data_IF_895917751874
#
_entry.id   IF_895917751874
#
_cell.length_a   1.000
_cell.length_b   1.000
_cell.length_c   1.000
_cell.angle_alpha   90.00
_cell.angle_beta   90.00
_cell.angle_gamma   90.00
#
_symmetry.space_group_name_H-M   'P 1'
#
loop_
_entity.id
_entity.type
_entity.pdbx_description
1 polymer ?
#
# COMPACT_ATOMS: atom_id res chain seq x y z
N UNK A 1 17.88 -7.77 -7.30
CA UNK A 1 17.73 -5.85 -6.50
C UNK A 1 18.63 -5.57 -6.95
N UNK A 2 18.76 -4.19 -7.34
CA UNK A 2 20.04 -3.41 -8.06
C UNK A 2 21.26 -3.09 -7.10
N UNK A 3 22.38 -2.91 -7.43
CA UNK A 3 23.18 -2.23 -6.23
C UNK A 3 22.65 -0.98 -5.79
N UNK A 4 21.85 -0.01 -6.51
CA UNK A 4 21.43 0.98 -6.22
C UNK A 4 20.48 0.89 -4.86
N UNK A 5 19.31 -0.06 -5.07
CA UNK A 5 18.41 -0.57 -4.28
C UNK A 5 19.34 -1.30 -3.29
N UNK A 6 20.49 -1.80 -3.09
CA UNK A 6 20.96 -2.36 -2.27
C UNK A 6 21.51 -1.44 -1.24
N UNK A 7 22.44 -0.65 -1.51
CA UNK A 7 22.92 0.84 -0.63
C UNK A 7 21.89 1.48 -0.60
N UNK A 8 20.68 1.77 -0.66
CA UNK A 8 19.56 2.52 -0.41
C UNK A 8 19.23 1.87 1.04
N UNK A 9 18.82 0.68 0.80
CA UNK A 9 18.12 -0.26 1.78
C UNK A 9 19.31 -0.24 3.23
N UNK A 10 20.65 -0.29 2.92
CA UNK A 10 21.90 -0.10 4.20
C UNK A 10 21.91 1.23 4.60
N UNK A 11 21.57 2.17 3.86
CA UNK A 11 21.29 3.88 4.34
C UNK A 11 20.27 3.85 5.40
N UNK A 12 19.08 2.90 4.73
CA UNK A 12 17.77 4.02 5.27
C UNK A 12 17.84 2.47 6.98
N UNK A 13 18.51 1.39 6.76
CA UNK A 13 18.82 0.81 8.08
C UNK A 13 19.35 1.73 8.41
N UNK A 14 20.65 1.94 8.59
CA UNK A 14 21.45 2.34 9.72
C UNK A 14 21.39 3.73 9.92
N UNK A 15 20.30 4.34 9.09
CA UNK A 15 19.64 6.04 9.72
C UNK A 15 18.86 5.56 10.66
N UNK A 16 18.02 5.11 10.30
CA UNK A 16 16.74 4.26 11.13
C UNK A 16 17.22 3.92 12.67
N UNK A 17 18.38 3.00 12.55
CA UNK A 17 18.92 2.47 13.95
C UNK A 17 19.66 3.74 14.51
N UNK A 18 20.29 5.16 14.26
CA UNK A 18 20.83 5.89 14.18
C UNK A 18 19.76 7.10 14.81
N UNK A 19 18.78 6.82 14.95
CA UNK A 19 17.51 7.95 14.62
C UNK A 19 17.36 9.41 13.76
N UNK A 20 18.02 9.25 12.98
CA UNK A 20 18.14 10.04 11.72
C UNK A 20 17.06 10.34 10.75
N UNK A 21 16.38 10.47 11.45
CA UNK A 21 15.06 10.69 10.36
C UNK A 21 15.36 11.85 9.11
N UNK A 22 16.02 12.46 9.20
CA UNK A 22 15.82 13.34 8.22
C UNK A 22 17.03 12.81 7.28
N UNK A 23 17.98 12.95 7.63
CA UNK A 23 18.73 11.52 6.96
C UNK A 23 17.97 10.63 6.11
N UNK A 24 17.66 9.84 6.83
CA UNK A 24 16.49 8.51 6.19
C UNK A 24 15.33 9.24 4.85
N UNK A 25 14.92 10.40 5.74
CA UNK A 25 13.95 10.77 4.46
C UNK A 25 14.90 11.51 3.30
N UNK A 26 16.02 12.39 3.38
CA UNK A 26 16.38 12.84 2.25
C UNK A 26 17.66 11.90 1.44
N UNK A 27 17.82 10.84 1.80
CA UNK A 27 18.34 9.45 1.41
C UNK A 27 17.22 8.80 0.28
N UNK A 28 16.47 8.54 0.79
CA UNK A 28 15.19 8.08 -0.12
C UNK A 28 14.43 8.90 -0.92
N UNK A 29 14.56 10.29 -1.13
CA UNK A 29 13.91 11.47 -1.89
C UNK A 29 15.00 11.63 -2.92
N UNK A 30 16.44 11.64 -2.45
CA UNK A 30 17.63 12.15 -3.52
C UNK A 30 17.48 10.39 -4.54
N UNK A 31 17.41 9.50 -4.50
CA UNK A 31 17.63 8.00 -4.78
C UNK A 31 16.70 8.19 -5.73
N UNK A 32 15.02 8.43 -5.25
CA UNK A 32 14.21 8.90 -6.41
C UNK A 32 14.40 9.87 -7.31
N UNK A 33 14.44 11.21 -6.96
CA UNK A 33 14.82 12.13 -7.44
C UNK A 33 16.09 12.19 -8.70
N UNK A 34 17.09 11.40 -8.77
CA UNK A 34 18.10 11.21 -9.06
C UNK A 34 17.70 10.12 -10.62
N UNK A 35 16.61 9.48 -10.17
CA UNK A 35 16.02 8.12 -11.04
C UNK A 35 16.93 7.12 -10.53
N UNK A 36 17.90 7.20 -9.39
CA UNK A 36 18.82 5.69 -9.27
C UNK A 36 17.69 4.66 -8.79
N UNK A 37 16.58 4.71 -7.79
CA UNK A 37 15.55 4.29 -7.23
C UNK A 37 14.28 4.81 -7.92
N UNK A 38 13.49 3.66 -8.66
CA UNK A 38 11.97 4.39 -9.29
C UNK A 38 11.37 4.20 -8.23
N UNK A 39 9.79 4.80 -7.75
CA UNK A 39 8.83 5.14 -6.85
C UNK A 39 8.55 3.69 -6.66
N UNK A 40 7.98 2.76 -7.53
CA UNK A 40 7.69 1.00 -7.12
C UNK A 40 9.37 0.43 -6.06
N UNK A 41 9.81 0.65 -6.67
CA UNK A 41 11.24 -0.35 -6.28
C UNK A 41 11.63 0.39 -4.65
N UNK A 42 11.32 1.78 -4.73
CA UNK A 42 11.71 2.54 -3.03
C UNK A 42 10.45 1.92 -2.41
N UNK A 43 9.10 1.38 -2.70
CA UNK A 43 7.85 1.07 -1.90
C UNK A 43 8.49 -0.78 -1.66
N UNK A 44 8.77 -1.30 -2.69
CA UNK A 44 9.31 -2.61 -2.03
C UNK A 44 10.44 -2.48 -1.20
N UNK A 45 11.04 -1.75 -1.01
CA UNK A 45 12.28 -1.59 -0.08
C UNK A 45 11.78 -1.75 1.26
N UNK A 46 10.42 -0.54 1.12
CA UNK A 46 10.39 0.16 2.46
C UNK A 46 9.31 -0.90 3.23
N UNK A 47 8.41 -1.64 2.08
CA UNK A 47 7.68 -2.81 2.55
C UNK A 47 8.16 -3.93 3.34
N UNK A 48 9.79 -4.10 2.64
CA UNK A 48 10.56 -5.34 2.86
C UNK A 48 11.21 -5.09 4.49
N UNK A 49 11.30 -3.55 4.72
CA UNK A 49 11.85 -2.52 6.04
C UNK A 49 11.08 -2.95 7.06
N UNK A 50 9.58 -2.68 6.48
CA UNK A 50 8.62 -2.97 7.73
C UNK A 50 8.25 -4.50 7.95
N UNK A 51 8.59 -5.23 7.09
CA UNK A 51 8.25 -6.89 7.22
C UNK A 51 9.32 -7.40 8.76
N UNK A 52 10.59 -6.90 8.66
CA UNK A 52 11.80 -7.25 8.85
C UNK A 52 11.74 -6.59 10.42
N UNK A 53 11.21 -5.11 10.56
CA UNK A 53 11.06 -4.87 11.85
C UNK A 53 10.23 -5.51 12.46
N UNK A 54 8.83 -5.46 12.15
CA UNK A 54 8.02 -6.60 12.61
C UNK A 54 8.37 -7.86 13.10
N UNK A 55 9.05 -8.52 11.80
CA UNK A 55 9.36 -10.01 12.60
C UNK A 55 10.52 -9.85 13.76
N UNK A 56 11.31 -8.77 13.76
CA UNK A 56 12.54 -8.92 15.04
C UNK A 56 11.55 -8.38 16.36
N UNK A 57 10.64 -7.35 16.20
CA UNK A 57 9.94 -7.44 17.25
C UNK A 57 9.15 -8.39 17.78
N UNK A 58 8.53 -9.01 17.23
CA UNK A 58 7.92 -10.19 17.32
C UNK A 58 8.98 -11.53 17.70
N UNK A 59 9.84 -10.98 17.56
CA UNK A 59 11.11 -12.09 17.74
C UNK A 59 11.63 -11.75 19.43
N UNK A 60 11.09 -10.76 19.97
CA UNK A 60 11.63 -9.48 21.27
C UNK A 60 12.91 -9.45 20.80
N UNK A 61 13.54 -9.00 20.04
CA UNK A 61 14.50 -8.23 19.83
C UNK A 61 14.41 -6.89 19.69
N UNK A 62 13.27 -6.25 19.06
CA UNK A 62 13.13 -4.77 18.98
C UNK A 62 12.18 -4.77 19.62
N UNK A 63 12.26 -3.25 20.78
CA UNK A 63 11.42 -2.93 21.57
C UNK A 63 9.97 -2.55 20.76
N UNK A 64 8.85 -2.51 21.37
CA UNK A 64 7.56 -1.63 20.66
C UNK A 64 7.54 -0.08 20.06
N UNK A 65 8.43 0.81 20.91
CA UNK A 65 8.63 2.25 20.81
C UNK A 65 9.79 2.02 19.74
N UNK A 66 10.76 1.29 19.43
CA UNK A 66 11.85 1.37 18.45
C UNK A 66 10.89 1.07 16.75
N UNK A 67 10.32 -0.03 16.72
CA UNK A 67 9.00 -0.27 15.75
C UNK A 67 8.03 0.48 14.97
N UNK A 68 7.06 1.00 16.20
CA UNK A 68 6.54 2.41 16.47
C UNK A 68 7.51 4.08 15.21
N UNK A 69 8.48 4.06 16.15
CA UNK A 69 9.70 4.43 15.23
C UNK A 69 9.94 4.60 14.05
N UNK A 70 10.23 3.55 13.77
CA UNK A 70 10.57 2.82 12.23
C UNK A 70 9.58 3.15 11.25
N UNK A 71 8.34 2.89 11.79
CA UNK A 71 7.23 2.86 10.86
C UNK A 71 6.67 4.30 10.78
N UNK A 72 7.11 5.17 11.62
CA UNK A 72 7.00 6.51 11.13
C UNK A 72 7.85 7.34 10.77
N UNK A 73 9.04 6.87 10.59
CA UNK A 73 10.41 7.21 9.55
C UNK A 73 9.34 6.76 8.25
N UNK A 74 9.13 5.56 7.84
CA UNK A 74 9.19 4.86 6.74
C UNK A 74 7.50 5.90 6.00
N UNK A 75 6.77 6.00 6.85
CA UNK A 75 5.57 6.89 6.59
C UNK A 75 5.71 7.96 6.36
N UNK A 76 6.57 8.82 7.04
CA UNK A 76 7.39 10.27 6.20
C UNK A 76 7.58 9.98 4.77
N UNK A 77 8.60 9.35 4.59
CA UNK A 77 8.96 8.79 3.28
C UNK A 77 8.06 8.55 2.20
N UNK A 78 7.25 7.67 2.65
CA UNK A 78 5.72 7.62 1.74
C UNK A 78 4.89 9.08 1.23
N UNK A 79 5.35 9.62 2.26
CA UNK A 79 4.48 11.04 2.41
C UNK A 79 5.19 12.21 1.22
N UNK A 80 6.42 12.01 1.95
CA UNK A 80 7.04 12.80 1.12
C UNK A 80 7.80 12.38 -0.15
N UNK A 81 7.17 11.71 -0.95
CA UNK A 81 7.04 11.31 -1.84
C UNK A 81 5.80 11.50 -3.05
N UNK A 82 4.77 11.85 -2.59
CA UNK A 82 3.23 12.54 -3.33
C UNK A 82 3.61 13.12 -4.06
N UNK A 83 4.58 14.75 -3.84
CA UNK A 83 4.53 15.25 -4.83
C UNK A 83 5.39 14.62 -5.94
N UNK A 84 6.41 13.61 -5.84
CA UNK A 84 6.69 12.99 -7.06
C UNK A 84 6.21 12.04 -8.14
N UNK A 85 5.12 11.54 -7.00
CA UNK A 85 4.24 10.45 -8.11
C UNK A 85 3.47 11.24 -8.79
N UNK A 86 2.47 12.38 -8.23
CA UNK A 86 2.07 13.65 -8.92
C UNK A 86 2.58 13.98 -10.04
N UNK A 87 3.91 14.16 -10.26
CA UNK A 87 4.75 15.09 -11.02
C UNK A 87 4.76 13.81 -12.12
N UNK A 88 5.30 12.68 -11.70
CA UNK A 88 5.60 11.17 -12.54
C UNK A 88 4.00 10.66 -13.34
N UNK A 89 3.04 11.07 -12.74
CA UNK A 89 1.94 10.16 -13.20
C UNK A 89 1.40 10.63 -14.55
N UNK A 90 1.08 9.59 -15.33
CA UNK A 90 0.62 9.60 -16.69
C UNK A 90 -0.59 10.57 -16.96
N UNK A 91 -1.22 10.78 -18.01
CA UNK A 91 -2.42 11.34 -18.14
C UNK A 91 -3.43 10.18 -17.80
N UNK A 92 -4.74 10.83 -16.96
CA UNK A 92 -5.34 9.58 -16.63
C UNK A 92 -5.92 8.55 -17.60
N UNK A 93 -5.98 7.47 -17.04
CA UNK A 93 -6.92 6.37 -18.47
C UNK A 93 -8.00 6.40 -18.58
N UNK A 94 -8.89 6.86 -17.34
CA UNK A 94 -10.08 6.80 -17.53
C UNK A 94 -10.98 6.23 -16.05
N UNK A 95 -10.18 5.50 -15.68
CA UNK A 95 -10.10 4.49 -14.50
C UNK A 95 -10.21 4.78 -13.03
N UNK A 96 -10.93 4.79 -11.84
CA UNK A 96 -11.08 5.17 -10.87
C UNK A 96 -10.77 3.81 -10.08
N UNK A 97 -10.16 3.90 -8.80
CA UNK A 97 -9.91 2.99 -7.64
C UNK A 97 -10.26 3.42 -6.22
N UNK A 98 -10.77 3.09 -5.47
CA UNK A 98 -11.41 3.37 -3.93
C UNK A 98 -10.39 2.55 -2.56
N UNK A 99 -9.80 2.96 -1.81
CA UNK A 99 -8.43 1.96 -1.42
C UNK A 99 -8.68 2.64 0.24
N UNK A 100 -9.19 1.29 0.94
CA UNK A 100 -9.59 1.32 2.29
C UNK A 100 -9.29 0.24 2.92
N UNK A 101 -9.09 0.02 4.62
CA UNK A 101 -8.79 -1.04 5.06
C UNK A 101 -10.53 -0.97 5.84
N UNK A 102 -10.83 -2.12 6.19
CA UNK A 102 -12.16 -2.34 7.14
C UNK A 102 -11.94 -1.94 8.27
N UNK A 103 -13.12 -1.84 9.14
CA UNK A 103 -13.12 -1.02 10.47
C UNK A 103 -12.24 -1.51 11.45
N UNK A 104 -11.37 -1.02 12.08
CA UNK A 104 -10.55 -1.37 13.27
C UNK A 104 -9.30 -1.72 12.64
N UNK A 105 -9.44 -1.90 11.24
CA UNK A 105 -7.64 -1.97 10.67
C UNK A 105 -6.83 -1.18 10.85
N UNK A 106 -5.73 -0.54 11.54
CA UNK A 106 -5.10 0.31 11.03
C UNK A 106 -3.52 0.59 10.05
N UNK A 107 -3.80 -0.59 9.78
CA UNK A 107 -2.38 -1.00 9.05
C UNK A 107 -2.45 -0.60 7.59
N UNK A 108 -2.50 0.66 7.10
CA UNK A 108 -2.52 1.74 6.10
C UNK A 108 -1.25 1.90 5.18
N UNK A 109 0.13 1.67 5.27
CA UNK A 109 1.28 2.09 4.91
C UNK A 109 1.29 1.41 3.55
N UNK A 110 1.22 0.03 3.64
CA UNK A 110 1.13 -0.66 2.57
C UNK A 110 0.26 -0.10 1.71
N UNK A 111 -1.22 0.25 1.74
CA UNK A 111 -2.42 0.70 1.24
C UNK A 111 -2.08 1.99 0.69
N UNK A 112 -0.86 2.77 1.22
CA UNK A 112 -0.68 4.27 0.68
C UNK A 112 0.35 3.64 -0.93
N UNK A 113 1.23 3.04 -0.08
CA UNK A 113 1.95 2.57 -1.44
C UNK A 113 1.42 1.89 -2.64
N UNK A 114 0.10 1.26 -2.28
CA UNK A 114 -0.88 0.72 -3.50
C UNK A 114 -1.22 2.09 -4.23
N UNK A 115 -1.82 3.32 -3.45
CA UNK A 115 -2.37 4.04 -4.58
C UNK A 115 -1.44 4.94 -5.07
N UNK A 116 -0.70 4.87 -4.58
CA UNK A 116 0.67 6.16 -5.57
C UNK A 116 0.94 4.94 -6.86
N UNK A 117 0.66 3.33 -6.78
CA UNK A 117 1.30 2.75 -7.90
C UNK A 117 0.27 2.71 -8.81
N UNK A 118 -1.05 3.03 -8.32
CA UNK A 118 -2.37 2.82 -9.61
C UNK A 118 -2.26 4.45 -9.76
N UNK A 119 -1.73 5.55 -9.23
CA UNK A 119 -1.35 6.74 -9.63
C UNK A 119 -0.18 6.66 -10.89
N UNK A 120 0.61 5.79 -10.70
CA UNK A 120 1.79 6.18 -11.16
C UNK A 120 1.64 5.09 -12.67
N UNK A 121 0.23 4.56 -12.72
CA UNK A 121 -1.04 3.80 -13.57
C UNK A 121 -1.54 4.56 -14.68
N UNK A 122 -1.56 5.74 -14.17
CA UNK A 122 -2.72 6.60 -14.79
C UNK A 122 -4.22 6.17 -14.17
N UNK A 123 -4.18 6.07 -13.09
CA UNK A 123 -5.85 5.39 -12.52
C UNK A 123 -5.94 6.50 -11.22
N UNK A 124 -7.40 7.44 -11.25
CA UNK A 124 -7.64 8.25 -10.19
C UNK A 124 -7.50 6.79 -8.87
N UNK A 125 -6.82 7.65 -8.32
CA UNK A 125 -6.43 6.83 -7.21
C UNK A 125 -7.28 7.60 -5.71
N UNK A 126 -8.31 7.27 -5.19
CA UNK A 126 -9.31 7.67 -3.77
C UNK A 126 -8.50 6.79 -2.67
N UNK A 127 -7.48 7.07 -1.74
CA UNK A 127 -7.17 6.69 -0.89
C UNK A 127 -7.48 7.05 0.31
N UNK A 128 -8.80 6.20 0.83
CA UNK A 128 -10.07 6.42 2.06
C UNK A 128 -9.08 6.27 3.66
N UNK A 129 -7.92 5.23 3.15
CA UNK A 129 -7.24 4.98 4.36
C UNK A 129 -7.68 3.92 5.06
N UNK A 130 -7.26 4.20 6.63
CA UNK A 130 -7.73 2.90 7.84
C UNK A 130 -9.03 2.96 8.32
N UNK A 131 -9.51 1.86 8.86
CA UNK A 131 -10.82 1.87 9.50
C UNK A 131 -11.39 2.43 9.10
N UNK A 132 -12.15 2.13 7.89
CA UNK A 132 -13.58 2.69 6.78
C UNK A 132 -14.84 1.78 7.50
N UNK A 133 -15.50 2.18 7.93
CA UNK A 133 -16.93 1.13 8.08
C UNK A 133 -17.30 0.91 6.43
N UNK A 134 -17.99 -0.26 6.14
CA UNK A 134 -18.75 -0.77 5.09
C UNK A 134 -19.65 0.18 4.55
N UNK A 135 -20.78 0.30 5.15
CA UNK A 135 -21.44 1.39 4.87
C UNK A 135 -20.91 2.65 4.10
N UNK A 136 -20.19 3.41 4.57
CA UNK A 136 -18.77 4.89 4.52
C UNK A 136 -18.11 4.41 3.11
N UNK A 137 -17.71 2.99 2.77
CA UNK A 137 -17.13 2.45 1.50
C UNK A 137 -18.03 2.80 0.43
N UNK A 138 -19.56 1.90 0.66
CA UNK A 138 -20.32 1.88 -0.26
C UNK A 138 -20.60 3.48 -1.08
N UNK A 139 -21.08 4.06 0.02
CA UNK A 139 -21.23 5.12 0.20
C UNK A 139 -20.08 6.20 -1.05
N UNK A 140 -18.84 5.99 -0.67
CA UNK A 140 -17.54 6.59 -1.54
C UNK A 140 -17.26 5.85 -2.75
N UNK A 141 -17.73 4.61 -2.89
CA UNK A 141 -17.96 3.90 -4.18
C UNK A 141 -18.80 4.53 -5.15
N UNK A 142 -20.09 4.73 -4.74
CA UNK A 142 -21.26 5.41 -5.56
C UNK A 142 -20.29 6.93 -5.46
N UNK A 143 -20.43 7.95 -4.73
CA UNK A 143 -20.20 9.43 -4.89
C UNK A 143 -18.99 9.45 -5.94
N UNK A 144 -18.04 8.51 -5.58
CA UNK A 144 -16.38 8.89 -6.55
C UNK A 144 -16.81 7.96 -7.96
N UNK A 145 -17.83 7.38 -8.08
CA UNK A 145 -18.12 6.30 -9.50
C UNK A 145 -17.00 5.60 -9.25
N UNK A 146 -16.51 4.87 -8.92
CA UNK A 146 -15.24 3.83 -8.88
C UNK A 146 -16.02 2.90 -9.27
N UNK A 147 -14.61 2.51 -10.26
CA UNK A 147 -14.56 0.76 -11.40
C UNK A 147 -14.12 -0.50 -10.03
N UNK A 148 -13.07 0.00 -9.21
CA UNK A 148 -12.39 -1.01 -8.45
C UNK A 148 -12.64 -0.44 -7.18
N UNK A 149 -12.02 -1.31 -6.25
CA UNK A 149 -11.90 -1.40 -4.72
C UNK A 149 -11.01 -2.21 -4.87
N UNK A 150 -9.75 -1.70 -3.66
CA UNK A 150 -8.70 -2.54 -2.99
C UNK A 150 -9.12 -2.39 -1.36
N UNK A 151 -9.31 -3.50 -0.86
CA UNK A 151 -8.78 -3.60 0.66
C UNK A 151 -7.52 -4.50 1.13
N UNK A 152 -7.65 -3.91 2.03
CA UNK A 152 -6.48 -4.36 2.39
C UNK A 152 -6.46 -5.42 4.43
N UNK A 153 -5.81 -6.11 4.64
CA UNK A 153 -5.83 -6.42 5.80
C UNK A 153 -4.31 -6.86 6.30
N UNK A 154 -4.24 -6.48 7.83
CA UNK A 154 -3.06 -7.04 7.93
C UNK A 154 -3.21 -8.19 9.01
N UNK A 155 -4.34 -8.78 9.98
CA UNK A 155 -4.59 -9.23 10.76
C UNK A 155 -5.14 -10.51 10.17
N UNK A 156 -5.43 -11.95 10.57
CA UNK A 156 -6.32 -12.98 9.95
C UNK A 156 -7.99 -12.74 10.33
N UNK A 157 -8.10 -11.87 11.62
CA UNK A 157 -9.52 -11.46 11.82
C UNK A 157 -10.15 -10.11 11.15
N UNK A 158 -9.33 -9.43 10.69
CA UNK A 158 -9.64 -8.41 9.30
C UNK A 158 -9.84 -9.17 8.15
N UNK A 159 -9.15 -10.35 7.92
CA UNK A 159 -8.92 -10.74 6.27
C UNK A 159 -10.79 -11.52 6.57
N UNK A 160 -11.02 -12.15 7.58
CA UNK A 160 -12.33 -12.88 7.49
C UNK A 160 -13.32 -11.31 7.81
N UNK A 161 -13.74 -10.10 8.27
CA UNK A 161 -14.37 -9.30 8.27
C UNK A 161 -14.26 -8.54 6.97
N UNK A 162 -13.54 -8.92 5.94
CA UNK A 162 -13.18 -8.29 4.57
C UNK A 162 -14.25 -8.75 3.46
N UNK A 163 -14.57 -10.61 3.83
CA UNK A 163 -16.07 -11.15 3.61
C UNK A 163 -17.16 -10.42 2.68
N UNK A 164 -17.27 -10.13 4.63
CA UNK A 164 -18.83 -8.82 4.52
C UNK A 164 -18.70 -7.84 3.27
N UNK A 165 -17.12 -7.17 4.02
CA UNK A 165 -17.32 -5.99 2.55
C UNK A 165 -16.93 -6.53 1.43
N UNK A 166 -16.88 -7.78 0.55
CA UNK A 166 -17.18 -7.64 -0.49
C UNK A 166 -18.46 -8.39 -1.35
N UNK A 167 -18.80 -9.08 0.02
CA UNK A 167 -20.22 -8.99 -0.25
C UNK A 167 -21.49 -8.05 -0.96
N UNK A 168 -21.19 -6.89 0.39
CA UNK A 168 -22.02 -6.16 0.37
C UNK A 168 -21.50 -4.88 -1.05
N UNK A 169 -20.53 -4.78 -1.46
CA UNK A 169 -20.28 -4.32 -2.50
C UNK A 169 -20.34 -5.26 -3.71
N UNK A 170 -20.23 -6.43 -4.08
CA UNK A 170 -21.17 -7.06 -5.12
C UNK A 170 -22.66 -7.01 -5.04
N UNK A 171 -22.77 -6.70 -4.10
CA UNK A 171 -24.45 -6.62 -3.81
C UNK A 171 -24.96 -5.20 -4.61
N UNK A 172 -24.33 -4.27 -3.97
CA UNK A 172 -24.42 -2.90 -4.40
C UNK A 172 -24.33 -2.05 -5.70
N UNK A 173 -23.03 -3.17 -6.26
CA UNK A 173 -22.86 -2.52 -7.44
C UNK A 173 -21.73 -3.94 -8.34
N UNK A 174 -23.06 -4.93 -9.27
CA UNK A 174 -22.41 -6.32 -10.00
C UNK A 174 -21.16 -6.29 -10.36
N UNK A 175 -21.04 -5.12 -11.04
CA UNK A 175 -20.11 -4.81 -11.80
C UNK A 175 -18.36 -4.23 -11.54
N UNK A 176 -18.68 -4.02 -9.90
CA UNK A 176 -17.29 -3.57 -9.48
C UNK A 176 -16.11 -4.67 -9.03
N UNK A 177 -15.44 -4.14 -9.83
CA UNK A 177 -13.90 -5.08 -9.43
C UNK A 177 -13.67 -4.79 -8.20
N UNK A 178 -13.48 -5.64 -7.26
CA UNK A 178 -12.23 -5.97 -5.97
C UNK A 178 -11.36 -7.05 -5.64
N UNK A 179 -10.26 -6.39 -5.66
CA UNK A 179 -9.11 -6.65 -5.19
C UNK A 179 -8.74 -6.86 -3.53
N UNK A 180 -8.15 -7.42 -3.39
CA UNK A 180 -7.74 -7.77 -1.66
C UNK A 180 -6.01 -8.08 -1.50
N UNK A 181 -5.64 -7.37 -0.28
CA UNK A 181 -4.14 -7.29 0.09
C UNK A 181 -3.66 -7.34 1.38
N UNK A 182 -2.41 -7.27 1.60
CA UNK A 182 -2.17 -7.28 3.03
C UNK A 182 -1.65 -8.33 3.50
N UNK A 183 -1.14 -8.24 4.67
CA UNK A 183 -0.28 -9.16 5.32
C UNK A 183 -0.92 -10.33 5.66
N UNK A 184 -1.88 -10.11 5.98
CA UNK A 184 -2.90 -11.47 6.37
C UNK A 184 -3.32 -12.20 4.89
N UNK A 185 -2.92 -11.96 3.87
CA UNK A 185 -3.03 -12.71 2.38
C UNK A 185 -1.38 -13.71 2.21
N UNK A 186 -0.68 -12.84 2.83
CA UNK A 186 0.87 -13.34 2.40
C UNK A 186 1.06 -15.30 2.57
N UNK A 187 0.46 -15.47 3.79
CA UNK A 187 0.82 -17.03 3.72
C UNK A 187 -0.60 -17.93 3.54
N UNK A 188 -1.27 -17.45 3.52
CA UNK A 188 -2.94 -18.29 3.37
C UNK A 188 -3.69 -17.14 2.47
N UNK A 189 -4.47 -17.63 1.66
CA UNK A 189 -5.36 -16.82 0.90
C UNK A 189 -7.31 -18.07 0.48
N UNK A 190 -7.04 -18.92 1.54
CA UNK A 190 -7.84 -20.12 1.48
C UNK A 190 -9.38 -19.30 1.37
N UNK A 191 -10.24 -19.56 0.38
CA UNK A 191 -11.84 -18.87 0.29
C UNK A 191 -11.46 -18.26 -0.64
N UNK A 192 -10.66 -17.22 -0.78
CA UNK A 192 -10.86 -16.19 -1.48
C UNK A 192 -10.00 -16.68 -3.19
N UNK A 193 -11.01 -16.05 -4.07
CA UNK A 193 -10.55 -16.10 -5.95
C UNK A 193 -9.24 -16.36 -6.02
N UNK A 194 -8.38 -16.21 -6.57
CA UNK A 194 -7.19 -15.46 -6.65
C UNK A 194 -6.94 -14.58 -7.55
N UNK A 195 -8.12 -14.61 -8.35
CA UNK A 195 -8.52 -13.35 -9.81
C UNK A 195 -8.40 -11.72 -8.59
N UNK A 196 -8.89 -12.07 -7.55
CA UNK A 196 -9.36 -11.21 -6.40
C UNK A 196 -7.74 -10.64 -5.76
N UNK A 197 -7.00 -11.47 -5.94
CA UNK A 197 -5.61 -11.24 -5.20
C UNK A 197 -4.47 -10.33 -5.72
N UNK A 198 -4.02 -8.89 -5.31
CA UNK A 198 -4.23 -8.01 -5.79
C UNK A 198 -2.23 -8.34 -5.83
N UNK A 199 -1.63 -8.32 -7.10
CA UNK A 199 -0.30 -8.26 -7.46
C UNK A 199 0.30 -6.50 -7.79
N UNK A 200 0.96 -6.09 -6.67
CA UNK A 200 1.40 -4.34 -6.93
C UNK A 200 2.10 -4.33 -7.86
N UNK A 201 3.03 -5.44 -8.24
CA UNK A 201 3.41 -5.51 -10.03
C UNK A 201 2.46 -5.76 -11.06
N UNK A 202 1.33 -5.87 -10.73
CA UNK A 202 0.21 -5.87 -11.83
C UNK A 202 -0.34 -5.48 -12.38
N UNK A 203 -0.33 -3.91 -11.53
CA UNK A 203 -1.03 -2.99 -11.54
C UNK A 203 -1.43 -2.09 -12.65
N UNK A 204 0.18 -1.45 -13.42
CA UNK A 204 -0.03 -1.60 -14.53
C UNK A 204 -1.23 -1.95 -16.43
N UNK A 205 -1.09 -3.16 -15.67
CA UNK A 205 -1.77 -4.11 -17.07
C UNK A 205 -3.66 -4.34 -16.66
N UNK A 206 -3.75 -4.02 -15.32
CA UNK A 206 -5.39 -3.90 -14.55
C UNK A 206 -6.12 -3.45 -15.73
N UNK A 207 -5.75 -2.33 -15.78
CA UNK A 207 -6.95 -1.69 -16.88
C UNK A 207 -7.39 -2.74 -18.10
N UNK A 208 -5.99 -3.19 -18.59
CA UNK A 208 -6.51 -4.06 -19.92
C UNK A 208 -7.40 -5.09 -19.81
N UNK A 209 -7.74 -5.64 -18.52
CA UNK A 209 -8.91 -6.32 -18.00
C UNK A 209 -10.47 -5.93 -18.19
N UNK A 210 -10.46 -4.83 -17.77
CA UNK A 210 -11.91 -3.83 -17.43
C UNK A 210 -12.44 -3.39 -18.79
N UNK A 211 -12.04 -3.96 -19.69
CA UNK A 211 -13.00 -3.93 -21.21
C UNK A 211 -14.32 -4.72 -21.51
#
# INVERSE_FOLDING_TARGET
MTDAIQALHTVLTERIAARDRAGAVTAALDAVRSGAVPVPDLYDLLAALLIDIGASWQAGETEVWQEHYATAVVRTIIEACQPLVAERAPAPIGHSVVLATPSEEYHDLGLRMIADRFTLAGWTAHLLGASVPAAELLDAVRELGADAVVLSAYTHFHRLALKTYVDELHAAHPGLHVWVGGAAFAREHDGWPDEMMLDPHAIPALADGMV
#
